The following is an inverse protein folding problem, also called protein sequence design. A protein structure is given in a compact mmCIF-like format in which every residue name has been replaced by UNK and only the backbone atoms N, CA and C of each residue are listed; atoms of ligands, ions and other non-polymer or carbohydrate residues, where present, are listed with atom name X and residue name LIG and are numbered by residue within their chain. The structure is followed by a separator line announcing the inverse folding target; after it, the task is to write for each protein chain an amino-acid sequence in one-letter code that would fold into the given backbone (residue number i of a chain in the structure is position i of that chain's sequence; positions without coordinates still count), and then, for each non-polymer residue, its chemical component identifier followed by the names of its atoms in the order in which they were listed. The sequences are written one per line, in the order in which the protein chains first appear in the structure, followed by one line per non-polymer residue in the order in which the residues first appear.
data_IF_889384791561
#
_entry.id   IF_889384791561
#
_cell.length_a   1.000
_cell.length_b   1.000
_cell.length_c   1.000
_cell.angle_alpha   90.00
_cell.angle_beta   90.00
_cell.angle_gamma   90.00
#
_symmetry.space_group_name_H-M   'P 1'
#
loop_
_entity.id
_entity.type
_entity.pdbx_description
1 polymer ?
#
# COMPACT_ATOMS: atom_id res chain seq x y z
N UNK A 1 16.08 -6.36 30.34
CA UNK A 1 15.01 -6.22 30.38
C UNK A 1 14.81 -6.57 28.10
N UNK A 2 14.84 -7.90 27.51
CA UNK A 2 14.62 -7.83 26.20
C UNK A 2 13.75 -7.09 25.64
N UNK A 3 13.57 -6.62 24.70
CA UNK A 3 12.93 -5.72 23.90
C UNK A 3 12.32 -7.09 22.56
N UNK A 4 11.37 -7.63 22.93
CA UNK A 4 10.76 -8.70 21.99
C UNK A 4 10.24 -7.72 20.84
N UNK A 5 11.00 -7.89 19.63
CA UNK A 5 10.29 -7.16 18.39
C UNK A 5 9.27 -7.80 17.95
N UNK A 6 8.02 -6.81 17.93
CA UNK A 6 7.10 -7.47 17.23
C UNK A 6 6.86 -6.85 15.84
N UNK A 7 6.94 -7.63 14.87
CA UNK A 7 7.35 -7.70 13.70
C UNK A 7 6.14 -7.36 13.18
N UNK A 8 5.83 -6.68 11.93
CA UNK A 8 4.57 -6.57 11.38
C UNK A 8 4.77 -6.98 9.71
N UNK A 9 3.83 -7.94 9.06
CA UNK A 9 3.87 -8.37 7.84
C UNK A 9 2.93 -7.56 6.72
N UNK A 10 3.50 -7.25 5.81
CA UNK A 10 2.30 -6.44 5.31
C UNK A 10 1.91 -8.11 4.17
N UNK A 11 0.99 -8.21 3.84
CA UNK A 11 0.35 -9.31 2.46
C UNK A 11 -0.72 -7.95 1.71
N UNK A 12 -0.40 -8.00 0.38
CA UNK A 12 -1.11 -7.33 -0.45
C UNK A 12 -0.68 -7.97 -1.77
N UNK A 13 -1.89 -6.83 -2.60
CA UNK A 13 -2.36 -7.22 -4.17
C UNK A 13 -2.35 -5.96 -5.18
N UNK A 14 -1.60 -5.90 -5.43
CA UNK A 14 -1.06 -4.91 -6.66
C UNK A 14 -1.29 -5.32 -8.12
N UNK A 15 -2.20 -4.38 -8.83
CA UNK A 15 -2.89 -4.06 -10.02
C UNK A 15 -2.60 -2.60 -10.94
N UNK A 16 -1.99 -3.18 -11.93
CA UNK A 16 -1.94 -1.99 -12.82
C UNK A 16 -2.20 -2.08 -13.79
N UNK A 17 -3.55 -1.76 -14.71
CA UNK A 17 -3.89 -2.02 -15.61
C UNK A 17 -4.22 -0.78 -16.79
N UNK A 18 -3.35 -1.07 -18.13
CA UNK A 18 -2.62 0.42 -19.08
C UNK A 18 -4.48 0.32 -19.69
N UNK A 19 -4.77 1.72 -19.75
CA UNK A 19 -5.83 2.24 -20.38
C UNK A 19 -5.85 2.08 -22.17
N UNK A 20 -5.07 2.82 -22.29
CA UNK A 20 -4.81 3.23 -23.79
C UNK A 20 -3.58 2.43 -24.76
N UNK A 21 -3.03 1.35 -23.84
CA UNK A 21 -1.66 0.58 -24.04
C UNK A 21 -2.51 -1.32 -24.10
N UNK A 22 -1.34 -1.68 -24.60
CA UNK A 22 -1.28 -3.24 -24.00
C UNK A 22 -0.45 -3.38 -23.14
N UNK A 23 0.45 -2.51 -22.57
CA UNK A 23 1.71 -2.43 -21.63
C UNK A 23 2.11 -1.51 -21.33
N UNK A 24 2.80 -1.10 -20.34
CA UNK A 24 2.74 0.28 -19.33
C UNK A 24 4.02 0.57 -20.22
N UNK A 25 4.04 1.10 -20.78
CA UNK A 25 5.08 2.11 -22.04
C UNK A 25 4.93 3.14 -22.06
N UNK A 26 5.83 3.82 -22.19
CA UNK A 26 5.77 5.85 -22.53
C UNK A 26 4.51 6.33 -23.05
N UNK A 27 4.21 7.06 -22.44
CA UNK A 27 2.91 7.67 -22.29
C UNK A 27 1.30 6.50 -22.20
N UNK A 28 1.20 5.77 -21.11
CA UNK A 28 0.76 5.14 -21.34
C UNK A 28 -0.18 5.81 -20.12
N UNK A 29 -1.05 5.85 -19.70
CA UNK A 29 -2.04 6.11 -18.68
C UNK A 29 -2.94 4.79 -18.07
N UNK A 30 -2.93 4.43 -17.12
CA UNK A 30 -3.31 3.11 -16.11
C UNK A 30 -3.47 3.55 -15.05
N UNK A 31 -4.70 2.36 -14.70
CA UNK A 31 -5.76 2.45 -13.22
C UNK A 31 -4.39 2.23 -12.16
N UNK A 32 -4.28 2.03 -11.13
CA UNK A 32 -3.36 1.52 -9.99
C UNK A 32 -4.65 1.85 -9.00
N UNK A 33 -4.90 0.01 -8.57
CA UNK A 33 -5.55 -0.74 -7.80
C UNK A 33 -4.43 -1.35 -6.43
N UNK A 34 -4.11 -1.27 -5.23
CA UNK A 34 -3.64 -2.00 -4.70
C UNK A 34 -4.49 -2.15 -3.53
N UNK A 35 -4.67 -3.49 -2.92
CA UNK A 35 -5.28 -3.47 -1.31
C UNK A 35 -3.99 -4.51 -0.45
N UNK A 36 -3.82 -4.19 0.52
CA UNK A 36 -2.46 -4.47 1.37
C UNK A 36 -3.21 -4.56 3.28
N UNK A 37 -2.73 -5.58 3.67
CA UNK A 37 -3.28 -6.06 4.71
C UNK A 37 -1.95 -6.45 6.03
N UNK A 38 -2.14 -5.77 7.27
CA UNK A 38 -0.76 -5.89 8.15
C UNK A 38 -1.57 -6.46 9.24
N UNK A 39 -0.84 -8.12 9.43
CA UNK A 39 -1.02 -8.43 10.75
C UNK A 39 0.00 -8.37 11.39
N UNK A 40 -0.26 -8.59 12.80
CA UNK A 40 1.08 -8.39 13.81
C UNK A 40 1.52 -10.09 14.38
N UNK A 41 3.22 -10.19 14.24
CA UNK A 41 3.45 -11.36 13.95
C UNK A 41 3.55 -12.04 15.36
N UNK A 42 2.90 -11.39 16.87
CA UNK A 42 2.59 -11.46 17.98
C UNK A 42 1.88 -10.56 18.41
N UNK A 43 0.89 -10.95 19.82
CA UNK A 43 -0.38 -10.36 20.58
C UNK A 43 0.18 -9.78 21.44
N UNK A 44 1.29 -10.62 22.15
CA UNK A 44 2.02 -10.29 23.88
C UNK A 44 3.34 -9.17 23.19
N UNK A 45 3.10 -7.79 23.56
CA UNK A 45 4.35 -7.22 23.60
C UNK A 45 5.03 -7.04 24.55
N UNK A 46 4.72 -7.72 25.78
CA UNK A 46 5.59 -7.45 27.39
C UNK A 46 4.88 -6.33 27.93
N UNK A 47 5.49 -6.26 29.10
CA UNK A 47 4.77 -5.21 30.05
C UNK A 47 3.47 -5.54 30.32
N UNK A 48 2.64 -6.73 30.45
CA UNK A 48 1.49 -6.98 30.29
C UNK A 48 0.49 -6.10 29.94
N UNK A 49 1.16 -5.82 28.25
CA UNK A 49 0.37 -5.35 27.25
C UNK A 49 0.36 -6.29 25.78
N UNK A 50 -1.04 -6.09 25.35
CA UNK A 50 -1.47 -7.05 24.24
C UNK A 50 -1.97 -6.07 23.05
N UNK A 51 -1.49 -6.34 21.72
CA UNK A 51 -1.97 -5.83 20.93
C UNK A 51 -3.09 -7.00 19.59
N UNK A 52 -3.77 -6.35 19.20
CA UNK A 52 -4.82 -7.00 18.45
C UNK A 52 -3.52 -7.65 17.22
N UNK A 53 -4.23 -8.88 16.56
CA UNK A 53 -3.53 -9.56 15.67
C UNK A 53 -3.77 -8.54 14.06
N UNK A 54 -4.62 -7.88 14.10
CA UNK A 54 -4.69 -7.17 13.11
C UNK A 54 -3.96 -5.96 13.16
N UNK A 55 -3.86 -5.43 12.15
CA UNK A 55 -3.25 -3.74 12.59
C UNK A 55 -4.11 -3.20 11.73
N UNK A 56 -3.45 -3.14 10.20
CA UNK A 56 -4.49 -2.26 9.40
C UNK A 56 -4.80 -2.71 8.00
N UNK A 57 -5.29 -2.45 7.56
CA UNK A 57 -5.75 -2.19 5.55
C UNK A 57 -5.68 -1.05 5.29
N UNK A 58 -5.19 -0.85 3.87
CA UNK A 58 -4.81 -0.07 3.10
C UNK A 58 -5.23 -0.69 1.98
N UNK A 59 -6.14 0.07 1.15
CA UNK A 59 -6.87 0.18 0.06
C UNK A 59 -6.42 1.38 -0.49
N UNK A 60 -5.62 1.20 -1.72
CA UNK A 60 -5.53 2.70 -2.65
C UNK A 60 -6.20 2.17 -4.29
N UNK A 61 -6.82 3.59 -4.70
CA UNK A 61 -7.55 3.11 -5.74
C UNK A 61 -7.18 4.72 -6.23
N UNK A 62 -6.53 4.52 -7.60
CA UNK A 62 -5.71 5.62 -8.04
C UNK A 62 -5.29 5.41 -9.69
N UNK A 63 -5.07 6.38 -10.46
CA UNK A 63 -4.32 6.15 -11.93
C UNK A 63 -3.41 7.34 -11.87
N UNK A 64 -2.48 6.65 -12.65
CA UNK A 64 -0.92 6.63 -13.18
C UNK A 64 -0.68 7.22 -14.74
N UNK A 65 0.56 7.79 -14.98
CA UNK A 65 1.27 8.04 -15.95
C UNK A 65 2.45 7.79 -15.92
N UNK A 66 2.77 7.04 -17.30
CA UNK A 66 4.08 6.53 -17.31
C UNK A 66 4.80 7.89 -18.42
N UNK A 67 5.53 8.43 -17.93
CA UNK A 67 6.30 9.78 -18.38
C UNK A 67 7.21 8.95 -19.44
N UNK A 68 8.22 7.99 -18.71
CA UNK A 68 9.32 7.53 -19.62
C UNK A 68 9.06 5.72 -19.35
N UNK A 69 9.46 4.73 -20.27
CA UNK A 69 9.39 3.56 -19.84
C UNK A 69 9.78 3.11 -18.43
N UNK A 70 10.67 3.75 -17.86
CA UNK A 70 11.32 3.80 -16.57
C UNK A 70 11.15 5.01 -15.65
N UNK A 71 9.93 5.58 -15.63
CA UNK A 71 9.54 6.74 -15.07
C UNK A 71 8.35 6.82 -14.96
N UNK A 72 7.41 6.57 -14.00
CA UNK A 72 6.38 6.74 -13.84
C UNK A 72 5.68 7.41 -13.15
N UNK A 73 4.46 8.21 -12.80
CA UNK A 73 3.41 9.17 -11.61
C UNK A 73 2.08 8.15 -11.52
N UNK A 74 1.95 8.41 -10.21
CA UNK A 74 0.73 7.79 -9.78
C UNK A 74 0.35 8.74 -8.49
N UNK A 75 -1.50 9.12 -8.71
CA UNK A 75 -1.84 9.53 -8.29
C UNK A 75 -3.26 9.05 -7.68
N UNK A 76 -3.98 9.30 -6.26
CA UNK A 76 -5.23 8.46 -6.05
C UNK A 76 -4.98 9.02 -4.70
N UNK A 77 -6.39 8.33 -4.19
CA UNK A 77 -7.20 8.12 -2.98
C UNK A 77 -6.51 6.43 -2.01
N UNK A 78 -6.37 6.95 -1.05
CA UNK A 78 -6.33 5.89 0.01
C UNK A 78 -6.84 6.18 1.32
N UNK A 79 -7.32 4.63 1.25
CA UNK A 79 -8.08 4.47 2.92
C UNK A 79 -7.56 3.74 3.43
N UNK A 80 -6.97 4.10 4.62
CA UNK A 80 -6.44 3.19 5.72
C UNK A 80 -7.58 3.00 6.67
N UNK A 81 -7.59 1.63 7.38
CA UNK A 81 -8.68 1.11 8.13
C UNK A 81 -8.25 0.47 9.28
N UNK A 82 -8.19 0.71 10.18
CA UNK A 82 -7.67 -0.24 11.41
C UNK A 82 -9.05 -0.87 11.99
N UNK A 83 -8.85 -1.52 13.59
CA UNK A 83 -9.76 -1.81 14.43
C UNK A 83 -10.32 -0.46 14.59
N UNK A 84 -10.35 0.19 15.16
CA UNK A 84 -10.97 1.56 16.20
C UNK A 84 -11.07 2.43 14.92
N UNK A 85 -10.53 3.02 13.85
CA UNK A 85 -11.13 3.97 12.71
C UNK A 85 -10.06 3.67 11.31
N UNK A 86 -10.83 4.60 10.67
CA UNK A 86 -10.73 4.49 9.36
C UNK A 86 -10.47 6.06 8.50
N UNK A 87 -9.40 6.40 7.84
CA UNK A 87 -9.26 7.83 7.33
C UNK A 87 -8.99 7.48 6.00
N UNK A 88 -9.20 8.22 5.09
CA UNK A 88 -9.20 8.49 3.72
C UNK A 88 -7.92 10.02 3.43
N UNK A 89 -7.44 9.11 2.91
CA UNK A 89 -6.00 10.27 1.93
C UNK A 89 -5.42 10.36 0.77
N UNK A 90 -5.07 11.35 0.27
CA UNK A 90 -4.45 11.76 -0.97
C UNK A 90 -3.51 11.18 -0.84
N UNK A 91 -2.78 10.22 -1.95
CA UNK A 91 -1.30 9.94 -2.21
C UNK A 91 -0.90 10.34 -3.79
N UNK A 92 0.05 11.02 -3.58
CA UNK A 92 0.78 10.94 -5.15
C UNK A 92 3.00 10.20 -4.37
N UNK A 93 2.58 9.46 -5.50
CA UNK A 93 4.21 8.80 -5.48
C UNK A 93 4.68 9.03 -7.31
N UNK A 94 5.54 8.91 -7.46
CA UNK A 94 7.01 8.94 -7.98
C UNK A 94 7.44 7.41 -8.22
N UNK A 95 7.35 6.53 -9.19
CA UNK A 95 8.49 5.41 -9.20
C UNK A 95 9.71 5.07 -10.73
N UNK A 96 10.91 4.80 -9.68
CA UNK A 96 11.74 5.05 -11.12
C UNK A 96 12.19 3.58 -11.32
N UNK A 97 12.71 2.81 -12.15
CA UNK A 97 13.54 1.77 -12.54
C UNK A 97 14.53 2.09 -12.83
N UNK A 98 15.93 1.46 -12.54
CA UNK A 98 17.62 1.52 -12.94
C UNK A 98 17.45 0.67 -14.67
#
# INVERSE_FOLDING_TARGET
MRKKFSGRSPFGIFLNVPINNTSLVKNTVYIALNNEIFINGQTDIGDGRTVQLFDRNRTYLGMGYNILDNLRVQGGWMKQTTVNWSKGQAQLSLHHSF
#
